data_IF_107433734239
#
_entry.id   IF_107433734239
#
_cell.length_a   1.000
_cell.length_b   1.000
_cell.length_c   1.000
_cell.angle_alpha   90.00
_cell.angle_beta   90.00
_cell.angle_gamma   90.00
#
_symmetry.space_group_name_H-M   'P 1'
#
loop_
_entity.id
_entity.type
_entity.pdbx_description
1 polymer ?
#
# COMPACT_ATOMS: atom_id res chain seq x y z
N UNK A 1 -11.40 11.78 -6.42
CA UNK A 1 -11.68 10.61 -6.46
C UNK A 1 -10.37 9.77 -5.99
N UNK A 2 -10.36 8.70 -5.12
CA UNK A 2 -9.17 7.99 -4.61
C UNK A 2 -9.25 7.18 -5.22
N UNK A 3 -7.98 6.60 -5.32
CA UNK A 3 -7.64 5.21 -5.87
C UNK A 3 -7.63 4.16 -5.22
N UNK A 4 -8.43 2.98 -5.47
CA UNK A 4 -8.54 1.72 -4.74
C UNK A 4 -7.19 0.65 -5.48
N UNK A 5 -6.58 0.07 -4.49
CA UNK A 5 -6.10 -1.22 -5.02
C UNK A 5 -5.64 -1.94 -4.02
N UNK A 6 -6.27 -3.35 -4.33
CA UNK A 6 -5.95 -4.16 -3.67
C UNK A 6 -4.31 -5.17 -3.47
N UNK A 7 -4.05 -4.70 -2.11
CA UNK A 7 -2.55 -5.64 -2.16
C UNK A 7 -2.99 -6.65 -1.58
N UNK A 8 -1.65 -8.10 -1.48
CA UNK A 8 -1.72 -9.17 -0.98
C UNK A 8 -0.14 -9.43 -0.48
N UNK A 9 -0.34 -9.38 1.06
CA UNK A 9 0.32 -9.71 1.64
C UNK A 9 1.13 -10.62 2.73
N UNK A 10 2.11 -11.49 2.51
CA UNK A 10 1.89 -12.53 3.74
C UNK A 10 2.13 -12.29 4.95
N UNK A 11 1.34 -12.48 5.74
CA UNK A 11 1.25 -12.53 7.17
C UNK A 11 0.84 -13.86 7.79
N UNK A 12 1.90 -13.90 9.08
CA UNK A 12 2.10 -15.14 9.43
C UNK A 12 1.65 -16.15 9.07
N UNK A 13 2.45 -16.37 7.58
CA UNK A 13 2.44 -17.54 6.45
C UNK A 13 1.21 -18.11 5.90
N UNK A 14 0.15 -17.02 5.97
CA UNK A 14 -0.82 -17.27 5.27
C UNK A 14 -1.00 -15.82 4.33
N UNK A 15 -1.84 -15.37 3.23
CA UNK A 15 -2.11 -14.44 2.28
C UNK A 15 -3.43 -13.82 3.02
N UNK A 16 -3.46 -12.18 3.20
CA UNK A 16 -4.09 -11.83 3.56
C UNK A 16 -4.33 -10.20 2.60
N UNK A 17 -5.28 -10.46 2.35
CA UNK A 17 -5.91 -8.99 1.22
C UNK A 17 -6.21 -7.97 1.80
N UNK A 18 -5.73 -7.13 1.32
CA UNK A 18 -6.22 -5.43 1.78
C UNK A 18 -6.47 -4.85 0.35
N UNK A 19 -7.69 -3.99 0.63
CA UNK A 19 -8.25 -2.88 -0.13
C UNK A 19 -7.52 -1.60 0.46
N UNK A 20 -6.81 -1.44 -0.45
CA UNK A 20 -5.68 -0.08 -0.08
C UNK A 20 -6.90 1.38 -0.66
N UNK A 21 -7.15 2.03 -0.05
CA UNK A 21 -7.63 3.50 -0.49
C UNK A 21 -6.38 4.35 -0.26
N UNK A 22 -5.99 4.92 -1.50
CA UNK A 22 -4.77 5.87 -1.72
C UNK A 22 -5.82 7.78 -1.73
N UNK A 23 -5.19 7.94 -1.11
CA UNK A 23 -5.98 9.15 -0.33
C UNK A 23 -4.73 10.63 -0.71
N UNK A 24 -5.43 11.90 -0.35
CA UNK A 24 -4.59 13.10 -1.17
C UNK A 24 -3.29 13.12 0.10
N UNK A 25 -1.87 13.59 -0.52
CA UNK A 25 -1.39 13.81 0.34
C UNK A 25 -0.46 12.72 0.92
N UNK A 26 -0.27 11.63 0.23
CA UNK A 26 0.55 10.42 0.42
C UNK A 26 -0.15 9.57 1.48
N UNK A 27 -1.47 9.53 2.00
CA UNK A 27 -2.01 8.37 3.11
C UNK A 27 -2.54 7.64 2.52
N UNK A 28 -2.56 6.28 2.67
CA UNK A 28 -3.20 5.40 2.32
C UNK A 28 -3.94 4.71 3.60
N UNK A 29 -5.28 4.30 3.02
CA UNK A 29 -6.19 2.89 3.68
C UNK A 29 -5.90 2.02 3.48
N UNK A 30 -5.86 0.93 4.28
CA UNK A 30 -5.66 -0.26 4.11
C UNK A 30 -6.80 -1.16 4.93
N UNK A 31 -7.86 -1.79 4.09
CA UNK A 31 -8.92 -2.14 5.10
C UNK A 31 -8.44 -3.81 4.44
N UNK A 32 -8.83 -4.66 5.27
CA UNK A 32 -8.63 -6.68 5.58
C UNK A 32 -9.72 -6.80 4.60
N UNK A 33 -9.69 -7.28 3.59
CA UNK A 33 -10.47 -7.91 2.73
C UNK A 33 -10.83 -9.27 2.88
N UNK A 34 -9.97 -9.68 2.82
CA UNK A 34 -10.23 -11.82 3.50
C UNK A 34 -8.75 -12.26 3.91
N UNK A 35 -8.75 -12.40 4.86
CA UNK A 35 -7.53 -13.33 5.51
C UNK A 35 -7.72 -14.81 5.39
N UNK A 36 -6.67 -15.67 4.97
CA UNK A 36 -6.57 -16.94 4.62
C UNK A 36 -5.71 -18.18 5.99
N UNK A 37 -5.45 -16.90 7.30
CA UNK A 37 -4.58 -17.50 8.28
C UNK A 37 -5.64 -18.12 9.47
N UNK A 38 -4.66 -19.08 10.51
CA UNK A 38 -5.90 -19.29 11.29
C UNK A 38 -5.68 -17.84 12.37
N UNK A 39 -6.92 -18.27 12.90
CA UNK A 39 -7.29 -16.78 13.78
C UNK A 39 -6.36 -16.84 15.14
N UNK A 40 -5.69 -16.83 15.20
CA UNK A 40 -4.32 -16.43 16.42
C UNK A 40 -4.20 -15.44 16.49
N UNK A 41 -3.77 -14.99 15.04
CA UNK A 41 -2.53 -14.09 14.34
C UNK A 41 -3.57 -13.00 12.93
N UNK A 42 -4.73 -12.65 13.27
CA UNK A 42 -5.18 -11.48 12.40
C UNK A 42 -4.63 -10.94 12.68
N UNK A 43 -4.19 -10.39 10.83
CA UNK A 43 -3.49 -8.81 11.06
C UNK A 43 -4.66 -7.56 11.23
N UNK A 44 -4.02 -6.70 11.39
CA UNK A 44 -5.28 -5.63 11.77
C UNK A 44 -6.25 -5.36 10.47
N UNK A 45 -7.66 -5.24 10.64
CA UNK A 45 -8.89 -5.23 9.88
C UNK A 45 -8.59 -3.57 9.39
N UNK A 46 -8.47 -2.72 9.86
CA UNK A 46 -7.83 -1.75 9.21
C UNK A 46 -6.79 -0.66 9.80
N UNK A 47 -5.90 -0.27 8.47
CA UNK A 47 -4.75 0.73 8.89
C UNK A 47 -4.27 1.72 8.01
N UNK A 48 -3.54 2.70 9.09
CA UNK A 48 -3.54 3.81 7.82
C UNK A 48 -1.95 4.33 7.64
N UNK A 49 -1.47 3.70 6.59
CA UNK A 49 -0.60 4.03 5.73
C UNK A 49 -0.15 4.95 5.76
N UNK A 50 1.44 5.89 6.38
CA UNK A 50 1.95 7.08 5.37
C UNK A 50 2.69 6.70 4.96
N UNK A 51 3.53 7.33 3.92
CA UNK A 51 4.93 7.42 2.84
C UNK A 51 5.39 8.22 4.36
N UNK A 52 6.67 8.18 4.75
CA UNK A 52 7.42 8.85 5.20
C UNK A 52 9.00 8.91 4.26
N UNK A 53 9.44 9.76 3.51
CA UNK A 53 10.30 9.41 2.17
C UNK A 53 10.17 8.17 2.07
N UNK A 54 11.17 7.08 2.47
CA UNK A 54 11.40 5.83 1.46
C UNK A 54 10.54 4.59 2.20
N UNK A 55 10.22 5.04 3.34
CA UNK A 55 9.41 4.07 4.31
C UNK A 55 7.97 4.44 5.05
N UNK A 56 7.43 3.21 4.80
CA UNK A 56 5.85 3.61 4.85
C UNK A 56 5.66 2.95 6.43
N UNK A 57 4.95 4.02 7.38
CA UNK A 57 4.53 4.09 8.18
C UNK A 57 3.04 3.97 8.61
N UNK A 58 2.40 2.45 9.59
CA UNK A 58 1.53 2.49 10.27
C UNK A 58 1.03 2.32 11.23
N UNK A 59 -0.07 3.30 11.90
CA UNK A 59 -0.16 3.14 13.80
C UNK A 59 -0.34 1.96 14.19
N UNK A 60 -1.15 0.38 13.45
CA UNK A 60 -0.97 -0.63 13.71
C UNK A 60 1.00 -1.11 14.82
N UNK A 61 1.84 -0.44 14.69
CA UNK A 61 3.16 -0.39 14.89
C UNK A 61 3.92 -1.86 14.29
N UNK A 62 3.16 -2.00 13.34
CA UNK A 62 3.85 -3.51 12.52
C UNK A 62 4.41 -2.83 11.64
N UNK A 63 5.81 -2.20 11.77
CA UNK A 63 6.49 -1.95 10.67
C UNK A 63 6.71 -2.99 9.60
N UNK A 64 6.88 -4.55 9.55
CA UNK A 64 7.19 -4.88 8.51
C UNK A 64 5.65 -5.31 7.73
N UNK A 65 4.73 -5.42 8.00
CA UNK A 65 3.51 -5.32 7.46
C UNK A 65 3.36 -3.80 7.13
N UNK A 66 3.53 -2.77 6.81
CA UNK A 66 3.35 -1.40 6.49
C UNK A 66 4.69 -1.67 5.59
N UNK A 67 5.95 -1.59 5.49
CA UNK A 67 6.31 -2.01 3.90
C UNK A 67 6.08 -2.62 3.13
N UNK A 68 5.42 -3.93 3.71
CA UNK A 68 5.09 -4.88 2.32
C UNK A 68 3.94 -4.25 1.52
N UNK A 69 2.72 -3.76 2.39
CA UNK A 69 1.89 -3.28 2.00
C UNK A 69 1.88 -1.76 1.19
N UNK A 70 2.48 -1.06 2.01
CA UNK A 70 3.47 0.11 0.99
C UNK A 70 4.25 -0.75 0.18
N UNK A 71 5.22 -1.27 -0.26
CA UNK A 71 5.67 -1.73 -1.54
C UNK A 71 4.83 -2.66 -2.58
N UNK A 72 3.43 -3.32 -1.72
CA UNK A 72 2.75 -3.74 -2.96
C UNK A 72 1.56 -2.81 -3.97
N UNK A 73 1.32 -1.39 -2.98
CA UNK A 73 0.64 -0.51 -3.45
C UNK A 73 1.46 0.62 -4.45
N UNK A 74 2.83 0.93 -3.98
CA UNK A 74 3.62 1.42 -4.77
C UNK A 74 3.87 0.41 -6.24
N UNK A 75 4.22 -0.69 -6.21
CA UNK A 75 4.05 -1.89 -7.46
C UNK A 75 2.71 -1.09 -8.30
N UNK A 76 1.87 -1.74 -7.43
CA UNK A 76 0.00 -1.04 -8.39
C UNK A 76 0.14 0.27 -8.53
N UNK A 77 0.37 1.30 -7.84
CA UNK A 77 0.37 2.30 -8.14
C UNK A 77 1.42 3.13 -8.62
N UNK A 78 2.77 2.64 -9.38
CA UNK A 78 3.53 2.85 -9.95
C UNK A 78 3.44 3.42 -11.03
N UNK A 79 2.70 3.19 -12.23
CA UNK A 79 2.26 3.62 -13.45
C UNK A 79 1.49 5.23 -13.02
N UNK A 80 1.02 5.36 -12.08
CA UNK A 80 1.00 7.02 -11.48
C UNK A 80 1.39 7.80 -11.09
N UNK A 81 2.56 7.41 -10.19
CA UNK A 81 3.48 8.19 -9.67
C UNK A 81 4.71 8.46 -10.80
N UNK A 82 5.30 7.18 -11.43
CA UNK A 82 6.11 7.94 -12.43
C UNK A 82 5.70 8.43 -13.65
N UNK A 83 4.38 8.31 -13.97
CA UNK A 83 3.36 8.75 -15.33
C UNK A 83 4.41 10.73 -15.35
N UNK A 84 4.41 11.23 -14.20
CA UNK A 84 4.80 12.91 -14.06
C UNK A 84 5.73 13.02 -14.11
N UNK A 85 6.47 12.01 -14.27
CA UNK A 85 8.47 12.06 -14.44
C UNK A 85 7.87 11.69 -15.90
N UNK A 86 7.55 11.67 -16.87
CA UNK A 86 7.60 11.43 -18.00
C UNK A 86 6.87 12.22 -19.12
N UNK A 87 6.66 13.13 -18.11
CA UNK A 87 5.58 14.65 -19.49
C UNK A 87 6.52 15.61 -19.21
N UNK A 88 7.57 15.73 -18.58
CA UNK A 88 8.66 16.63 -19.15
C UNK A 88 10.10 16.72 -20.24
N UNK A 89 9.67 17.04 -21.44
CA UNK A 89 10.59 17.41 -22.44
C UNK A 89 10.89 16.55 -23.40
N UNK A 90 10.84 16.58 -24.61
CA UNK A 90 11.62 16.01 -25.50
C UNK A 90 11.23 17.27 -26.76
N UNK A 91 11.89 18.29 -26.61
CA UNK A 91 11.40 19.46 -27.63
C UNK A 91 12.40 18.91 -28.86
N UNK A 92 12.49 18.83 -30.04
CA UNK A 92 13.00 17.99 -31.15
C UNK A 92 14.28 19.13 -31.05
N UNK A 93 15.20 18.01 -31.59
CA UNK A 93 16.48 18.47 -31.89
C UNK A 93 17.31 17.91 -33.18
#
# INVERSE_FOLDING_TARGET
>A
MGMEVTAVVLHDGALAHYDVVIGPGGTCTAYLSSYRGAGNRMPPQCLSLRKEGRHWVSDDGNERLSEDLGYAVELKARPILEDRRRQGGHPAG
#
